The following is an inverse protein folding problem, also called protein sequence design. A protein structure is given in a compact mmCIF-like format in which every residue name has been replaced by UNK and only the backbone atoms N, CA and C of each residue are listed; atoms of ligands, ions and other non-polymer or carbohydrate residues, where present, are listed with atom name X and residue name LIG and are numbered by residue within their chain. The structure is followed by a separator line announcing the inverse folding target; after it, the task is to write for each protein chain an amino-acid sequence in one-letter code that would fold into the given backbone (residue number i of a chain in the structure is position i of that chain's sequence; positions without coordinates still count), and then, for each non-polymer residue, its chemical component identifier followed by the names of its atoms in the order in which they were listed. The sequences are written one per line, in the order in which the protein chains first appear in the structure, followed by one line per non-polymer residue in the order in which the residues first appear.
data_IF_547167542187
#
_entry.id   IF_547167542187
#
_cell.length_a   1.000
_cell.length_b   1.000
_cell.length_c   1.000
_cell.angle_alpha   90.00
_cell.angle_beta   90.00
_cell.angle_gamma   90.00
#
_symmetry.space_group_name_H-M   'P 1'
#
loop_
_entity.id
_entity.type
_entity.pdbx_description
1 polymer ?
#
# COMPACT_ATOMS: atom_id res chain seq x y z
N UNK A 1 -13.43 -1.46 5.74
CA UNK A 1 -12.71 0.15 5.92
C UNK A 1 -11.16 0.22 6.53
N UNK A 2 -10.49 1.01 6.39
CA UNK A 2 -8.85 1.05 7.03
C UNK A 2 -8.54 2.10 7.52
N UNK A 3 -8.49 2.51 8.88
CA UNK A 3 -8.09 3.51 9.45
C UNK A 3 -6.69 3.68 9.93
N UNK A 4 -6.00 4.77 9.40
CA UNK A 4 -4.62 5.29 10.09
C UNK A 4 -4.66 6.13 10.26
N UNK A 5 -4.13 5.90 12.17
CA UNK A 5 -3.91 7.14 12.65
C UNK A 5 -2.23 7.33 12.85
N UNK A 6 -2.08 8.67 12.28
CA UNK A 6 -0.04 9.22 12.15
C UNK A 6 -0.27 10.46 13.17
N UNK A 7 0.75 10.66 13.96
CA UNK A 7 0.83 12.00 14.51
C UNK A 7 -0.29 12.85 14.81
N UNK A 8 -1.60 12.27 15.37
CA UNK A 8 -2.67 12.18 16.35
C UNK A 8 -3.73 12.84 14.92
N UNK A 9 -3.36 12.98 14.00
CA UNK A 9 -3.79 12.99 12.70
C UNK A 9 -4.65 11.76 12.07
N UNK A 10 -5.74 10.93 12.25
CA UNK A 10 -6.35 9.53 11.52
C UNK A 10 -7.19 10.77 10.80
N UNK A 11 -7.29 9.25 9.60
CA UNK A 11 -7.50 8.97 8.24
C UNK A 11 -8.54 8.17 7.86
N UNK A 12 -9.68 7.75 6.85
CA UNK A 12 -10.06 6.54 6.95
C UNK A 12 -10.40 6.36 5.59
N UNK A 13 -10.00 5.05 5.09
CA UNK A 13 -9.91 4.61 3.73
C UNK A 13 -11.01 3.36 3.90
N UNK A 14 -12.07 3.80 2.92
CA UNK A 14 -13.43 2.78 2.49
C UNK A 14 -12.37 1.50 1.84
N UNK A 15 -13.13 0.72 1.96
CA UNK A 15 -12.37 -0.58 1.28
C UNK A 15 -12.91 -0.24 -0.31
N UNK A 16 -13.95 0.02 -0.49
CA UNK A 16 -14.05 0.53 -1.84
C UNK A 16 -13.09 1.37 -3.21
N UNK A 17 -12.84 1.98 -2.07
CA UNK A 17 -11.98 3.35 -2.81
C UNK A 17 -10.53 2.52 -3.09
N UNK A 18 -10.16 1.96 -2.28
CA UNK A 18 -8.55 1.23 -2.18
C UNK A 18 -8.89 -0.10 -3.17
N UNK A 19 -10.12 -0.57 -3.51
CA UNK A 19 -10.56 -1.44 -4.34
C UNK A 19 -9.81 -1.08 -5.55
N UNK A 20 -10.85 -0.12 -6.12
CA UNK A 20 -10.68 0.88 -7.09
C UNK A 20 -9.57 1.51 -8.03
N UNK A 21 -9.12 2.03 -6.74
CA UNK A 21 -7.27 2.57 -6.88
C UNK A 21 -6.41 1.32 -6.75
N UNK A 22 -6.65 0.24 -6.45
CA UNK A 22 -5.72 -0.53 -5.63
C UNK A 22 -5.00 -0.43 -4.64
N UNK A 23 -4.17 0.82 -4.87
CA UNK A 23 -3.48 1.45 -3.94
C UNK A 23 -4.02 2.73 -3.35
N UNK A 24 -3.82 3.54 -2.23
CA UNK A 24 -4.22 5.09 -2.14
C UNK A 24 -3.10 5.60 -1.71
N UNK A 25 -2.30 6.45 -2.24
CA UNK A 25 -0.71 7.45 -1.75
C UNK A 25 -2.31 8.52 -0.68
N UNK A 26 -1.29 9.00 0.63
CA UNK A 26 -1.75 9.95 1.27
C UNK A 26 -0.71 10.24 2.67
N UNK A 27 -0.84 11.39 3.34
CA UNK A 27 0.37 12.07 4.25
C UNK A 27 -0.11 12.57 5.35
N UNK A 28 -1.25 11.24 6.26
CA UNK A 28 -1.85 11.50 7.68
C UNK A 28 -0.51 12.24 8.61
N UNK A 29 -0.88 13.22 8.80
CA UNK A 29 0.36 13.90 9.92
C UNK A 29 1.58 14.02 9.44
N UNK A 30 1.33 14.14 7.91
CA UNK A 30 2.61 14.55 7.40
C UNK A 30 3.42 13.35 6.61
N UNK A 31 3.03 12.46 7.02
CA UNK A 31 3.88 11.09 6.70
C UNK A 31 3.69 10.27 5.90
N UNK A 32 4.35 10.21 4.52
CA UNK A 32 4.13 9.72 3.37
C UNK A 32 3.66 8.24 3.52
N UNK A 33 2.60 7.46 3.40
CA UNK A 33 1.96 6.01 3.10
C UNK A 33 1.47 5.62 1.90
N UNK A 34 1.54 4.41 1.29
CA UNK A 34 0.59 3.88 0.51
C UNK A 34 -0.16 2.95 1.40
N UNK A 35 -1.56 2.70 1.65
CA UNK A 35 -2.75 2.06 1.54
C UNK A 35 -3.30 1.12 0.47
N UNK A 36 -2.64 -0.41 1.12
CA UNK A 36 -3.46 -1.22 -0.18
C UNK A 36 -4.24 -2.46 0.64
N UNK A 37 -5.65 -2.82 -0.17
CA UNK A 37 -5.45 -4.12 -0.03
C UNK A 37 -6.27 -5.28 -0.99
N UNK A 38 -5.33 -6.43 -0.48
CA UNK A 38 -5.65 -7.79 -1.29
C UNK A 38 -7.72 -8.27 -1.22
N UNK A 39 -7.97 -7.86 -1.74
CA UNK A 39 -9.82 -8.21 -2.31
C UNK A 39 -9.59 -9.97 -2.34
N UNK A 40 -8.27 -10.66 -2.44
CA UNK A 40 -8.42 -12.28 -2.47
C UNK A 40 -8.09 -12.61 -1.28
N UNK A 41 -7.58 -12.13 -0.39
CA UNK A 41 -6.67 -11.91 0.55
C UNK A 41 -7.52 -11.72 2.22
N UNK A 42 -8.05 -10.85 1.47
CA UNK A 42 -8.92 -9.77 2.63
C UNK A 42 -7.90 -9.28 3.58
N UNK A 43 -6.88 -8.92 3.04
CA UNK A 43 -5.73 -8.22 4.42
C UNK A 43 -5.60 -6.86 3.81
N UNK A 44 -6.10 -5.74 4.87
CA UNK A 44 -5.12 -4.50 3.96
C UNK A 44 -4.11 -4.37 4.61
N UNK A 45 -2.81 -3.44 4.41
CA UNK A 45 -1.93 -3.46 4.47
C UNK A 45 -1.48 -1.98 4.54
N UNK A 46 -0.61 -1.20 5.25
CA UNK A 46 -0.39 0.21 4.97
C UNK A 46 0.94 0.29 5.14
N UNK A 47 1.90 0.61 4.09
CA UNK A 47 3.03 0.78 4.06
C UNK A 47 3.23 1.89 4.20
N UNK A 48 5.41 2.78 4.89
CA UNK A 48 5.76 3.94 4.21
C UNK A 48 6.43 3.19 2.98
N UNK A 49 6.89 4.32 1.60
CA UNK A 49 7.24 3.81 0.24
C UNK A 49 8.68 4.30 0.53
N UNK A 50 9.16 3.56 1.09
CA UNK A 50 10.68 4.05 2.06
C UNK A 50 11.37 2.66 2.41
N UNK A 51 12.41 2.98 1.22
CA UNK A 51 13.32 1.53 1.14
C UNK A 51 14.90 1.85 1.37
N UNK A 52 15.21 1.50 2.34
CA UNK A 52 16.79 1.95 2.33
C UNK A 52 16.98 3.39 2.49
N UNK A 53 16.05 4.05 3.12
CA UNK A 53 16.27 5.60 2.81
C UNK A 53 15.53 6.29 1.91
N UNK A 54 15.63 6.35 0.71
CA UNK A 54 14.70 6.14 -0.90
C UNK A 54 13.18 6.26 -0.91
N UNK A 55 12.77 7.44 -1.29
CA UNK A 55 11.64 6.97 -1.81
C UNK A 55 10.94 6.08 -2.83
N UNK A 56 10.21 5.21 -3.06
CA UNK A 56 10.54 4.63 -3.87
C UNK A 56 8.92 4.76 -4.50
N UNK A 57 8.70 3.99 -5.88
CA UNK A 57 7.38 4.14 -6.25
C UNK A 57 6.68 2.51 -6.67
N UNK A 58 6.01 2.09 -6.11
CA UNK A 58 5.42 0.66 -6.37
C UNK A 58 4.03 0.72 -7.43
N UNK A 59 4.13 -0.09 -8.13
CA UNK A 59 3.05 -0.45 -9.19
C UNK A 59 2.13 -1.66 -9.05
N UNK A 60 1.22 -1.60 -9.54
CA UNK A 60 0.34 -2.66 -9.37
C UNK A 60 0.73 -3.35 -10.64
N UNK A 61 1.10 -4.90 -10.67
CA UNK A 61 1.92 -5.83 -11.71
C UNK A 61 1.23 -6.93 -11.46
N UNK A 62 0.32 -7.87 -10.61
CA UNK A 62 -0.56 -8.53 -10.95
C UNK A 62 -0.87 -9.39 -9.77
N UNK A 63 -0.64 -10.78 -9.41
CA UNK A 63 -0.89 -11.75 -8.41
C UNK A 63 0.09 -13.00 -8.75
N UNK A 64 0.41 -13.08 -7.19
CA UNK A 64 1.25 -14.42 -7.43
C UNK A 64 0.65 -15.07 -5.99
N UNK A 65 -0.02 -16.49 -6.18
CA UNK A 65 -0.25 -17.28 -5.16
C UNK A 65 -1.28 -16.51 -3.89
N UNK A 66 -2.16 -16.07 -5.31
CA UNK A 66 -3.55 -15.16 -4.15
C UNK A 66 -3.07 -13.91 -3.58
N UNK A 67 -1.69 -13.56 -4.08
CA UNK A 67 -1.63 -11.92 -3.42
C UNK A 67 -1.24 -11.33 -4.24
N UNK A 68 -1.61 -9.94 -4.06
CA UNK A 68 -1.59 -8.74 -4.43
C UNK A 68 -0.13 -8.31 -5.12
N UNK A 69 0.89 -8.25 -6.15
CA UNK A 69 1.76 -7.91 -6.64
C UNK A 69 1.58 -6.89 -6.82
N UNK A 70 3.40 -6.13 -6.40
CA UNK A 70 3.68 -4.71 -6.50
C UNK A 70 5.52 -5.04 -7.07
N UNK A 71 5.72 -3.94 -7.73
CA UNK A 71 6.60 -4.02 -8.57
C UNK A 71 6.84 -2.74 -8.36
N UNK A 72 8.97 -2.77 -7.59
CA UNK A 72 9.27 -1.73 -7.31
C UNK A 72 9.79 -0.92 -8.75
N UNK A 73 9.42 0.25 -8.87
CA UNK A 73 9.90 0.95 -10.23
C UNK A 73 11.84 1.26 -10.38
N UNK A 74 12.20 0.84 -9.39
CA UNK A 74 13.90 1.78 -9.24
C UNK A 74 14.44 0.47 -9.03
N UNK A 75 13.99 -0.83 -8.62
CA UNK A 75 14.54 -1.64 -9.15
C UNK A 75 14.45 -3.58 -9.59
N UNK A 76 12.81 -2.76 -10.24
CA UNK A 76 12.49 -4.18 -11.03
C UNK A 76 12.22 -5.25 -10.04
N UNK A 77 12.51 -5.33 -8.83
CA UNK A 77 11.99 -6.48 -7.90
C UNK A 77 10.11 -6.48 -7.65
N UNK A 78 10.03 -7.57 -7.16
CA UNK A 78 8.58 -7.94 -6.80
C UNK A 78 8.58 -8.34 -5.66
N UNK A 79 6.75 -8.07 -5.30
CA UNK A 79 6.71 -7.28 -3.50
C UNK A 79 5.32 -8.40 -3.22
N UNK A 80 5.35 -8.99 -2.49
CA UNK A 80 3.95 -9.42 -2.19
C UNK A 80 3.17 -8.63 -1.23
N UNK A 81 1.65 -8.19 -1.61
CA UNK A 81 1.24 -7.08 -0.42
C UNK A 81 0.54 -7.57 1.27
N UNK A 82 1.00 -9.03 1.01
CA UNK A 82 0.98 -9.48 2.69
C UNK A 82 2.37 -9.56 3.24
N UNK A 83 3.45 -9.14 2.86
CA UNK A 83 4.54 -9.23 3.79
C UNK A 83 5.56 -8.04 3.49
N UNK A 84 5.40 -6.76 2.34
CA UNK A 84 6.56 -6.25 1.68
C UNK A 84 7.47 -6.79 1.01
#
# INVERSE_FOLDING_TARGET
MIGVEVNNQAHEYPIQNIEYHHQIQDTPGGKLIIVTYCTVCHTGRVFEPIVNGQLETFLLVGMDHFNTMFEDKTTGSWWRQVNG
#
